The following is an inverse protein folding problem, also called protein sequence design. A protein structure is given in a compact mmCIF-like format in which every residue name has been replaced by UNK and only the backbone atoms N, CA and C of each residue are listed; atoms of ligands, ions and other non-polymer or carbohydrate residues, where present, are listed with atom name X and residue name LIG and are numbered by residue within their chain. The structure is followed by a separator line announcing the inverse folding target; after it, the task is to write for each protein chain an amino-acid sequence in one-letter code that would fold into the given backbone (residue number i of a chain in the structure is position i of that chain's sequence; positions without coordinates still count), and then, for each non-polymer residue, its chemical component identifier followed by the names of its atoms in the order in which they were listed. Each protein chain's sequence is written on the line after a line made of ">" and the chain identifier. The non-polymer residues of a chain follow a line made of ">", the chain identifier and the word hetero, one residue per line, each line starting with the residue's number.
data_IF_091067870527
#
_entry.id   IF_091067870527
#
_cell.length_a   1.000
_cell.length_b   1.000
_cell.length_c   1.000
_cell.angle_alpha   90.00
_cell.angle_beta   90.00
_cell.angle_gamma   90.00
#
_symmetry.space_group_name_H-M   'P 1'
#
loop_
_entity.id
_entity.type
_entity.pdbx_description
1 polymer ?
#
# COMPACT_ATOMS: atom_id res chain seq x y z
N UNK A 1 12.10 -11.78 -3.68
CA UNK A 1 11.64 -13.05 -4.38
C UNK A 1 11.18 -12.45 -6.14
N UNK A 2 11.46 -13.03 -7.21
CA UNK A 2 11.50 -13.25 -8.25
C UNK A 2 10.01 -13.57 -9.25
N UNK A 3 9.58 -12.92 -9.44
CA UNK A 3 8.45 -12.83 -9.85
C UNK A 3 8.27 -12.72 -11.43
N UNK A 4 7.28 -13.03 -12.60
CA UNK A 4 6.75 -12.61 -13.51
C UNK A 4 5.44 -12.45 -13.84
N UNK A 5 4.81 -11.17 -14.10
CA UNK A 5 3.80 -10.46 -13.91
C UNK A 5 3.51 -9.36 -15.04
N UNK A 6 2.22 -9.67 -16.06
CA UNK A 6 2.14 -8.70 -16.66
C UNK A 6 3.05 -9.04 -18.27
N UNK A 7 3.13 -7.39 -19.07
CA UNK A 7 3.99 -7.56 -19.96
C UNK A 7 4.40 -6.41 -20.54
N UNK A 8 5.61 -6.59 -20.64
CA UNK A 8 6.64 -5.25 -21.01
C UNK A 8 6.67 -4.99 -22.59
N UNK A 9 6.67 -6.01 -23.27
CA UNK A 9 6.89 -5.82 -25.29
C UNK A 9 6.07 -7.11 -25.23
N UNK A 10 5.43 -6.81 -26.58
CA UNK A 10 4.10 -7.66 -27.19
C UNK A 10 4.77 -9.47 -26.84
N UNK A 11 4.58 -10.08 -26.55
CA UNK A 11 4.89 -11.36 -26.24
C UNK A 11 5.72 -12.13 -24.86
N UNK A 12 6.73 -11.27 -24.61
CA UNK A 12 7.44 -11.17 -23.19
C UNK A 12 7.25 -10.97 -21.98
N UNK A 13 6.89 -11.87 -20.89
CA UNK A 13 6.30 -11.35 -19.53
C UNK A 13 7.72 -10.85 -18.94
N UNK A 14 7.09 -9.52 -17.83
CA UNK A 14 7.67 -8.40 -17.16
C UNK A 14 7.93 -9.23 -16.14
N UNK A 15 9.41 -9.38 -15.85
CA UNK A 15 10.02 -9.99 -14.87
C UNK A 15 9.82 -8.75 -13.50
N UNK A 16 9.57 -9.15 -12.39
CA UNK A 16 9.82 -8.16 -11.16
C UNK A 16 10.28 -9.24 -10.04
N UNK A 17 11.00 -8.07 -9.30
CA UNK A 17 10.97 -8.45 -7.66
C UNK A 17 10.59 -7.96 -6.52
N UNK A 18 10.18 -8.56 -5.89
CA UNK A 18 9.45 -8.45 -4.49
C UNK A 18 10.51 -8.45 -2.96
N UNK A 19 10.48 -7.29 -2.40
CA UNK A 19 11.43 -7.51 -1.22
C UNK A 19 10.30 -7.66 -0.05
N UNK A 20 10.82 -7.85 1.33
CA UNK A 20 9.85 -8.26 2.35
C UNK A 20 10.37 -7.58 3.21
N UNK A 21 11.73 -7.12 3.81
CA UNK A 21 12.31 -6.76 4.62
C UNK A 21 14.04 -7.32 4.89
N UNK A 22 14.67 -6.63 5.51
CA UNK A 22 15.51 -7.30 6.42
C UNK A 22 15.60 -8.12 7.66
N UNK A 23 16.67 -8.73 7.27
CA UNK A 23 17.06 -9.68 8.77
C UNK A 23 17.96 -8.94 10.11
N UNK A 24 17.62 -8.82 11.21
CA UNK A 24 16.84 -9.66 12.09
C UNK A 24 14.77 -8.96 12.17
N UNK A 25 15.12 -7.81 11.66
CA UNK A 25 13.68 -7.19 11.68
C UNK A 25 12.49 -7.66 11.08
N UNK A 26 12.74 -8.76 9.90
CA UNK A 26 11.84 -9.80 9.64
C UNK A 26 12.83 -10.57 10.01
N UNK A 27 11.09 -11.98 10.61
CA UNK A 27 12.06 -13.33 10.83
C UNK A 27 12.10 -14.15 9.83
N UNK A 28 12.52 -15.31 9.55
CA UNK A 28 12.52 -15.96 8.24
C UNK A 28 11.19 -16.74 7.81
N UNK A 29 10.80 -16.98 9.27
CA UNK A 29 8.97 -17.41 9.09
C UNK A 29 8.38 -16.81 8.51
N UNK A 30 7.97 -15.34 8.63
CA UNK A 30 7.54 -14.03 8.50
C UNK A 30 7.66 -14.17 7.01
N UNK A 31 8.68 -14.15 6.67
CA UNK A 31 9.47 -13.65 5.20
C UNK A 31 9.41 -15.19 4.37
N UNK A 32 8.80 -16.34 5.03
CA UNK A 32 8.19 -17.19 4.02
C UNK A 32 6.55 -17.79 4.27
N UNK A 33 5.85 -16.60 4.81
CA UNK A 33 4.43 -16.40 5.29
C UNK A 33 4.48 -15.27 3.94
N UNK A 34 4.77 -14.28 4.03
CA UNK A 34 4.66 -13.02 3.14
C UNK A 34 4.49 -13.51 1.72
N UNK A 35 5.96 -15.13 1.31
CA UNK A 35 6.08 -15.23 0.05
C UNK A 35 4.68 -15.60 -0.46
N UNK A 36 4.25 -16.93 0.61
CA UNK A 36 3.27 -17.43 0.18
C UNK A 36 2.05 -17.12 0.04
N UNK A 37 1.66 -16.04 0.14
CA UNK A 37 0.30 -14.90 0.23
C UNK A 37 0.69 -14.09 -1.18
N UNK A 38 2.38 -13.74 -1.67
CA UNK A 38 2.10 -13.30 -2.59
C UNK A 38 2.02 -14.24 -3.86
N UNK A 39 2.39 -14.99 -3.63
CA UNK A 39 1.92 -16.14 -4.63
C UNK A 39 0.88 -16.18 -4.71
N UNK A 40 -0.12 -16.51 -3.83
CA UNK A 40 -1.94 -16.41 -3.68
C UNK A 40 -1.78 -15.41 -4.79
N UNK A 41 -1.63 -14.19 -4.16
CA UNK A 41 -1.76 -13.09 -5.33
C UNK A 41 -1.53 -13.07 -7.18
N UNK A 42 -0.75 -14.04 -7.53
CA UNK A 42 -0.37 -14.16 -8.39
C UNK A 42 -0.88 -15.03 -8.98
N UNK A 43 -1.37 -15.82 -8.00
CA UNK A 43 -2.60 -17.00 -8.88
C UNK A 43 -4.08 -16.74 -9.50
N UNK A 44 -4.19 -15.65 -8.38
CA UNK A 44 -5.68 -14.73 -8.80
C UNK A 44 -5.25 -14.05 -9.60
N UNK A 45 -4.28 -13.42 -10.55
CA UNK A 45 -4.23 -12.48 -11.54
C UNK A 45 -3.68 -11.52 -10.55
N UNK A 46 -3.37 -10.84 -9.67
CA UNK A 46 -3.03 -9.67 -8.89
C UNK A 46 -1.83 -9.82 -8.62
N UNK A 47 -0.87 -8.51 -9.18
CA UNK A 47 0.15 -8.17 -9.11
C UNK A 47 0.81 -7.46 -7.18
N UNK A 48 1.69 -8.36 -6.72
CA UNK A 48 1.61 -8.11 -4.97
C UNK A 48 2.53 -6.91 -4.83
N UNK A 49 3.35 -6.17 -5.60
CA UNK A 49 3.62 -5.02 -5.83
C UNK A 49 2.88 -3.70 -5.54
N UNK A 50 1.90 -3.95 -6.91
CA UNK A 50 0.79 -2.76 -6.26
C UNK A 50 -0.43 -3.24 -5.28
N UNK A 51 -0.65 -4.12 -4.71
CA UNK A 51 -1.07 -4.33 -3.88
C UNK A 51 -0.66 -3.77 -2.42
N UNK A 52 0.60 -4.12 -2.17
CA UNK A 52 1.19 -3.29 -1.29
C UNK A 52 1.37 -1.88 -1.30
N UNK A 53 1.09 -1.36 -2.54
CA UNK A 53 1.40 0.20 -2.91
C UNK A 53 -0.51 0.69 -2.23
N UNK A 54 -1.37 0.08 -2.28
CA UNK A 54 -2.52 -0.03 -2.37
C UNK A 54 -2.88 0.10 -0.74
N UNK A 55 -2.67 -1.04 -0.12
CA UNK A 55 -2.71 -1.27 1.65
C UNK A 55 -1.66 -0.17 2.28
N UNK A 56 -0.90 0.09 1.75
CA UNK A 56 -0.13 1.62 2.08
C UNK A 56 -1.01 2.73 2.20
N UNK A 57 -1.56 2.82 0.59
CA UNK A 57 -2.44 4.39 0.77
C UNK A 57 -3.84 4.10 1.42
N UNK A 58 -4.31 2.68 1.76
CA UNK A 58 -5.93 2.76 2.31
C UNK A 58 -5.52 3.32 3.54
N UNK A 59 -4.40 2.66 4.24
CA UNK A 59 -4.06 2.90 5.73
C UNK A 59 -3.66 4.83 5.45
N UNK A 60 -3.22 5.02 4.91
CA UNK A 60 -3.25 6.39 5.14
C UNK A 60 -4.71 6.91 4.69
N UNK A 61 -5.35 7.42 3.75
CA UNK A 61 -6.41 7.70 3.56
C UNK A 61 -7.69 7.59 5.05
N UNK A 62 -7.40 6.29 5.61
CA UNK A 62 -8.11 6.28 6.94
C UNK A 62 -7.56 6.84 8.16
N UNK A 63 -6.05 7.57 8.04
CA UNK A 63 -5.94 8.39 8.74
C UNK A 63 -6.27 9.72 9.11
N UNK A 64 -6.05 10.45 7.55
CA UNK A 64 -6.69 11.61 6.90
C UNK A 64 -8.19 11.43 6.99
N UNK A 65 -9.06 10.41 6.89
CA UNK A 65 -10.75 10.70 7.32
C UNK A 65 -10.85 10.61 8.45
N UNK A 66 -9.71 10.50 9.71
CA UNK A 66 -10.24 10.87 10.82
C UNK A 66 -11.24 12.22 11.24
N UNK A 67 -12.44 11.51 11.76
CA UNK A 67 -12.90 12.58 12.40
C UNK A 67 -12.47 14.32 12.89
N UNK A 68 -11.07 13.84 13.91
CA UNK A 68 -10.18 14.86 14.18
C UNK A 68 -9.63 15.91 12.88
N UNK A 69 -9.16 14.93 11.84
CA UNK A 69 -8.27 15.42 11.21
C UNK A 69 -9.49 16.81 10.29
N UNK A 70 -10.54 15.75 10.35
CA UNK A 70 -11.72 16.46 9.39
C UNK A 70 -12.24 17.80 10.10
N UNK A 71 -12.61 17.61 11.29
CA UNK A 71 -12.97 18.61 12.61
C UNK A 71 -11.60 20.06 12.33
N UNK A 72 -10.70 19.47 12.56
CA UNK A 72 -9.47 20.40 12.60
C UNK A 72 -9.41 21.58 11.03
N UNK A 73 -9.34 20.46 9.84
CA UNK A 73 -9.60 21.42 8.57
C UNK A 73 -10.70 21.91 8.68
N UNK A 74 -11.94 21.66 8.66
CA UNK A 74 -12.97 22.03 9.05
C UNK A 74 -13.23 23.69 9.68
N UNK A 75 -12.38 23.95 10.70
CA UNK A 75 -12.27 24.80 12.21
C UNK A 75 -11.23 25.80 10.84
N UNK A 76 -9.96 25.53 10.31
CA UNK A 76 -9.00 25.89 10.11
C UNK A 76 -9.60 26.75 8.46
N UNK A 77 -11.01 26.29 7.82
CA UNK A 77 -11.32 26.85 6.89
C UNK A 77 -12.89 27.53 7.61
N UNK A 78 -13.32 27.48 8.01
CA UNK A 78 -13.97 28.70 9.32
C UNK A 78 -13.37 29.55 9.79
N UNK A 79 -12.42 29.16 10.23
CA UNK A 79 -11.56 30.69 10.87
C UNK A 79 -11.96 31.93 10.99
N UNK A 80 -12.36 32.16 9.46
CA UNK A 80 -12.69 33.76 9.47
C UNK A 80 -14.08 34.21 9.50
N UNK A 81 -14.92 32.91 9.87
CA UNK A 81 -16.38 33.32 10.15
C UNK A 81 -16.82 34.08 11.41
N UNK A 82 -15.85 33.58 12.49
CA UNK A 82 -16.48 34.05 13.58
C UNK A 82 -15.23 35.26 14.19
N UNK A 83 -15.12 36.31 13.60
CA UNK A 83 -14.19 37.64 13.72
C UNK A 83 -15.34 38.59 13.26
N UNK A 84 -16.58 38.49 13.21
CA UNK A 84 -17.11 39.38 12.70
C UNK A 84 -18.34 39.29 13.96
N UNK A 85 -17.87 40.14 14.84
CA UNK A 85 -18.34 40.83 16.02
C UNK A 85 -18.51 41.78 16.64
#
# INVERSE_FOLDING_TARGET
>A
MNYTFGQNTPGKPQQKTLSFGTYPVMTLVAARAKRDEAKGMLAEGRDPAVEKVVAAKAKTVEVENTFRVVADRWVELNSGWSLES
#
